data_IF_944068906874
#
_entry.id   IF_944068906874
#
_cell.length_a   1.000
_cell.length_b   1.000
_cell.length_c   1.000
_cell.angle_alpha   90.00
_cell.angle_beta   90.00
_cell.angle_gamma   90.00
#
_symmetry.space_group_name_H-M   'P 1'
#
loop_
_entity.id
_entity.type
_entity.pdbx_description
1 polymer ?
#
# COMPACT_ATOMS: atom_id res chain seq x y z
N UNK A 1 3.66 -7.70 -10.67
CA UNK A 1 3.86 -7.87 -9.14
C UNK A 1 3.24 -6.36 -8.24
N UNK A 2 2.66 -6.83 -7.32
CA UNK A 2 1.56 -5.72 -6.66
C UNK A 2 1.97 -5.30 -5.29
N UNK A 3 2.40 -4.06 -5.24
CA UNK A 3 3.31 -3.20 -3.63
C UNK A 3 1.91 -2.67 -2.84
N UNK A 4 2.00 -3.18 -1.54
CA UNK A 4 1.20 -2.21 -0.82
C UNK A 4 1.99 -1.54 0.39
N UNK A 5 2.11 -0.17 0.08
CA UNK A 5 2.33 0.76 1.34
C UNK A 5 1.32 0.82 2.04
N UNK A 6 1.73 0.45 3.34
CA UNK A 6 0.65 0.59 4.48
C UNK A 6 0.99 0.94 6.20
N UNK A 7 0.45 0.47 6.88
CA UNK A 7 0.66 0.36 8.46
C UNK A 7 0.07 -0.36 8.78
N UNK A 8 0.31 -0.92 10.31
CA UNK A 8 -0.17 -2.06 11.48
C UNK A 8 -1.32 -1.38 11.71
N UNK A 9 -2.35 -1.29 12.34
CA UNK A 9 -3.53 -0.76 12.46
C UNK A 9 -4.33 -0.25 11.86
N UNK A 10 -4.37 -0.31 10.46
CA UNK A 10 -4.85 0.67 9.50
C UNK A 10 -5.86 -0.33 8.73
N UNK A 11 -7.24 -0.10 9.19
CA UNK A 11 -8.29 -1.24 8.48
C UNK A 11 -8.55 -1.39 6.96
N UNK A 12 -8.08 -0.09 6.27
CA UNK A 12 -8.35 0.01 4.96
C UNK A 12 -6.87 -0.91 4.64
N UNK A 13 -5.54 -0.39 5.15
CA UNK A 13 -4.07 -1.14 4.47
C UNK A 13 -5.00 -2.90 4.53
N UNK A 14 -5.46 -3.23 6.02
CA UNK A 14 -5.52 -4.54 6.40
C UNK A 14 -6.45 -5.00 5.16
N UNK A 15 -7.51 -4.58 4.90
CA UNK A 15 -7.96 -4.66 4.31
C UNK A 15 -8.18 -4.83 2.46
N UNK A 16 -7.09 -3.71 2.36
CA UNK A 16 -6.39 -4.41 1.04
C UNK A 16 -5.64 -5.35 0.75
N UNK A 17 -4.74 -5.80 2.25
CA UNK A 17 -3.68 -7.38 1.92
C UNK A 17 -4.76 -8.29 1.75
N UNK A 18 -6.22 -8.30 2.64
CA UNK A 18 -6.94 -9.39 2.58
C UNK A 18 -6.99 -9.68 0.88
N UNK A 19 -8.01 -8.81 0.55
CA UNK A 19 -8.43 -8.40 -0.75
C UNK A 19 -7.98 -9.49 -1.63
N UNK A 20 -6.21 -8.75 -2.26
CA UNK A 20 -4.86 -9.51 -2.84
C UNK A 20 -5.09 -11.10 -2.22
N UNK A 21 -4.60 -11.97 -1.17
CA UNK A 21 -4.62 -12.78 -0.55
C UNK A 21 -5.28 -13.19 -0.74
N UNK A 22 -6.96 -13.19 -0.57
CA UNK A 22 -7.87 -13.99 -1.22
C UNK A 22 -8.09 -14.15 -2.85
N UNK A 23 -7.66 -13.47 -3.48
CA UNK A 23 -7.63 -13.96 -5.14
C UNK A 23 -6.11 -14.57 -5.65
N UNK A 24 -5.14 -14.47 -4.37
CA UNK A 24 -4.61 -15.25 -4.63
C UNK A 24 -3.14 -14.85 -5.61
N UNK A 25 -2.96 -13.14 -5.22
CA UNK A 25 -2.71 -12.49 -5.84
C UNK A 25 -1.00 -11.70 -5.05
N UNK A 26 0.60 -12.15 -5.48
CA UNK A 26 1.60 -12.28 -4.97
C UNK A 26 1.80 -10.78 -4.65
N UNK A 27 2.14 -10.47 -3.62
CA UNK A 27 2.27 -9.22 -2.81
C UNK A 27 3.35 -8.98 -2.26
N UNK A 28 4.23 -7.81 -2.55
CA UNK A 28 4.87 -7.24 -1.26
C UNK A 28 4.41 -6.18 -0.66
N UNK A 29 4.37 -6.34 0.64
CA UNK A 29 3.77 -5.19 1.62
C UNK A 29 4.89 -4.80 2.49
N UNK A 30 5.02 -3.45 2.52
CA UNK A 30 6.03 -2.38 2.83
C UNK A 30 4.88 -1.36 3.83
N UNK A 31 5.77 -1.77 5.67
CA UNK A 31 5.23 -0.82 6.39
C UNK A 31 5.76 0.46 6.22
N UNK A 32 5.08 1.53 6.36
CA UNK A 32 5.70 2.51 5.80
C UNK A 32 6.64 3.60 7.70
N UNK A 33 6.11 2.71 8.43
CA UNK A 33 6.32 3.44 9.57
C UNK A 33 7.87 2.04 10.00
N UNK A 34 8.00 1.28 9.40
CA UNK A 34 9.37 1.04 9.79
C UNK A 34 10.53 1.64 9.59
N UNK A 35 10.78 2.59 8.57
CA UNK A 35 11.69 3.51 7.87
C UNK A 35 11.66 4.27 6.95
N UNK A 36 12.10 5.49 7.46
CA UNK A 36 11.59 6.61 6.33
C UNK A 36 11.96 6.67 5.71
N UNK A 37 12.87 5.18 4.81
CA UNK A 37 12.96 5.32 3.45
C UNK A 37 11.83 4.69 2.77
N UNK A 38 11.07 3.81 3.36
CA UNK A 38 9.80 3.19 2.98
C UNK A 38 8.99 4.41 3.05
N UNK A 39 8.53 5.07 3.83
CA UNK A 39 7.72 6.12 3.38
C UNK A 39 7.80 7.30 2.43
N UNK A 40 9.43 7.29 2.10
CA UNK A 40 9.95 8.14 0.94
C UNK A 40 9.19 7.50 -0.35
N UNK A 41 9.52 5.93 -0.16
CA UNK A 41 9.06 5.39 -1.84
C UNK A 41 7.97 5.52 -1.63
N UNK A 42 7.00 5.46 -0.70
CA UNK A 42 5.66 5.73 -0.71
C UNK A 42 4.98 6.33 -1.35
N UNK A 43 5.92 8.27 -1.16
CA UNK A 43 5.78 9.34 -1.46
C UNK A 43 6.21 9.31 -2.72
N UNK A 44 7.05 9.06 -3.36
CA UNK A 44 7.26 8.97 -4.68
C UNK A 44 6.31 8.16 -5.53
N UNK A 45 5.62 7.36 -5.68
CA UNK A 45 4.70 6.29 -6.06
C UNK A 45 3.34 7.66 -5.99
N UNK A 46 2.76 8.01 -4.88
CA UNK A 46 1.86 8.64 -4.65
C UNK A 46 1.93 10.09 -4.62
N UNK A 47 2.97 10.84 -5.01
CA UNK A 47 3.20 11.98 -5.51
C UNK A 47 2.89 13.19 -4.24
N UNK A 48 3.65 12.71 -3.37
CA UNK A 48 3.25 13.24 -2.01
C UNK A 48 2.49 13.42 -1.28
N UNK A 49 1.48 12.01 -1.35
CA UNK A 49 0.10 12.15 -0.53
C UNK A 49 0.77 11.16 0.29
N UNK A 50 0.58 11.25 1.95
CA UNK A 50 0.74 10.27 2.96
C UNK A 50 -0.22 9.16 3.43
N UNK A 51 -1.49 9.55 2.56
CA UNK A 51 -2.69 8.18 2.38
C UNK A 51 -2.19 6.78 2.55
N UNK A 52 -2.47 5.95 3.23
CA UNK A 52 -2.78 4.64 3.09
C UNK A 52 -3.62 3.88 3.46
N UNK A 53 -3.63 2.91 2.50
CA UNK A 53 -2.60 2.29 2.03
C UNK A 53 -2.43 2.68 0.42
N UNK A 54 -1.28 2.52 -0.25
CA UNK A 54 -1.03 2.89 -1.91
C UNK A 54 -0.90 1.64 -2.38
N UNK A 55 -1.22 1.97 -3.40
CA UNK A 55 -1.47 0.36 -4.14
C UNK A 55 -0.62 0.71 -5.49
N UNK A 56 0.36 -0.73 -5.95
CA UNK A 56 1.24 -0.14 -7.05
C UNK A 56 1.08 -1.35 -7.40
N UNK A 57 0.35 -1.08 -8.77
CA UNK A 57 -0.25 -3.07 -9.67
C UNK A 57 0.79 -2.41 -11.48
N UNK A 58 1.78 -3.18 -11.48
CA UNK A 58 2.13 -3.09 -12.81
C UNK A 58 2.11 -1.65 -13.34
N UNK A 59 2.54 -1.13 -12.42
CA UNK A 59 3.06 0.60 -12.48
C UNK A 59 1.75 1.68 -12.65
N UNK A 60 0.37 0.72 -12.21
CA UNK A 60 -0.76 1.76 -11.99
C UNK A 60 -0.44 1.89 -10.43
N UNK A 61 -1.03 3.05 -10.18
CA UNK A 61 -1.03 3.40 -8.83
C UNK A 61 -2.19 3.78 -7.95
N UNK A 62 -2.75 3.20 -7.14
CA UNK A 62 -4.03 3.47 -6.54
C UNK A 62 -3.66 3.80 -5.58
N UNK A 63 -4.06 5.24 -4.72
CA UNK A 63 -4.47 5.83 -3.28
C UNK A 63 -5.45 5.61 -2.77
N UNK A 64 -5.13 4.85 -1.21
CA UNK A 64 -6.32 4.34 -0.49
C UNK A 64 -7.08 2.90 -0.98
N UNK A 65 -7.90 2.59 -0.55
CA UNK A 65 -8.64 1.52 -0.41
C UNK A 65 -10.24 1.35 -0.02
N UNK A 66 -10.79 0.85 -0.65
CA UNK A 66 -12.83 0.40 0.25
C UNK A 66 -13.05 1.83 0.63
N UNK A 67 -12.71 3.16 0.25
CA UNK A 67 -13.38 4.44 0.49
C UNK A 67 -12.36 5.40 1.62
N UNK A 68 -11.06 4.71 1.24
CA UNK A 68 -10.35 5.76 2.27
C UNK A 68 -9.59 6.97 0.82
#
# INVERSE_FOLDING_TARGET
>A
MVLIFGKENCPYTAAARADYARRDVDVEYIDVKQSRAYMEQMLGYSSGHRRVPVIVEDGKVTIGFGGT
#
